data_IF_987433114101
#
_entry.id   IF_987433114101
#
_cell.length_a   1.000
_cell.length_b   1.000
_cell.length_c   1.000
_cell.angle_alpha   90.00
_cell.angle_beta   90.00
_cell.angle_gamma   90.00
#
_symmetry.space_group_name_H-M   'P 1'
#
loop_
_entity.id
_entity.type
_entity.pdbx_description
1 polymer ?
#
# COMPACT_ATOMS: atom_id res chain seq x y z
N UNK A 1 -3.72 23.12 -21.51
CA UNK A 1 -2.52 22.14 -20.17
C UNK A 1 -2.53 20.79 -20.85
N UNK A 2 -2.08 20.46 -21.62
CA UNK A 2 -2.11 19.01 -21.73
C UNK A 2 -1.04 18.13 -21.10
N UNK A 3 -2.38 17.13 -20.70
CA UNK A 3 -2.04 16.25 -19.81
C UNK A 3 -1.54 14.65 -20.78
N UNK A 4 -0.70 14.30 -20.30
CA UNK A 4 0.22 13.22 -20.81
C UNK A 4 -0.60 11.83 -20.17
N UNK A 5 -1.32 10.65 -21.00
CA UNK A 5 -1.70 9.76 -20.03
C UNK A 5 -0.80 8.32 -20.32
N UNK A 6 -0.80 8.05 -19.32
CA UNK A 6 -0.46 6.39 -18.89
C UNK A 6 0.66 5.68 -18.86
N UNK A 7 0.59 4.88 -17.74
CA UNK A 7 2.02 4.10 -17.18
C UNK A 7 1.80 2.64 -16.77
N UNK A 8 1.85 1.54 -16.99
CA UNK A 8 2.30 0.72 -16.07
C UNK A 8 2.96 0.36 -15.49
N UNK A 9 3.47 0.16 -14.64
CA UNK A 9 4.27 -0.34 -13.45
C UNK A 9 4.32 -1.47 -12.95
N UNK A 10 5.01 -2.73 -13.58
CA UNK A 10 5.25 -3.55 -12.65
C UNK A 10 6.48 -3.67 -11.88
N UNK A 11 6.61 -3.78 -10.37
CA UNK A 11 7.60 -4.04 -9.30
C UNK A 11 8.11 -5.08 -8.68
N UNK A 12 8.80 -5.60 -8.58
CA UNK A 12 9.43 -6.70 -8.52
C UNK A 12 10.81 -7.05 -7.46
N UNK A 13 10.40 -8.24 -6.55
CA UNK A 13 11.78 -8.01 -5.57
C UNK A 13 12.42 -9.75 -6.06
N UNK A 14 13.80 -9.43 -6.74
CA UNK A 14 14.39 -10.78 -6.75
C UNK A 14 15.74 -10.57 -5.50
N UNK A 15 15.43 -12.13 -4.61
CA UNK A 15 16.77 -12.44 -3.81
C UNK A 15 17.66 -13.62 -5.06
N UNK A 16 18.97 -12.69 -5.34
CA UNK A 16 19.56 -13.80 -6.49
C UNK A 16 20.40 -15.09 -5.57
N UNK A 17 20.20 -16.28 -5.62
CA UNK A 17 21.03 -17.40 -5.36
C UNK A 17 22.06 -17.28 -6.61
N UNK A 18 23.37 -17.35 -6.30
CA UNK A 18 24.43 -17.87 -7.40
C UNK A 18 25.09 -16.58 -8.50
N UNK A 19 25.49 -15.77 -8.11
CA UNK A 19 27.10 -15.00 -9.17
C UNK A 19 28.06 -14.28 -7.89
N UNK A 20 28.81 -15.13 -7.55
CA UNK A 20 30.19 -14.93 -6.71
C UNK A 20 29.90 -14.17 -5.25
N UNK A 21 30.83 -14.84 -4.55
CA UNK A 21 31.05 -14.50 -3.39
C UNK A 21 31.45 -13.45 -2.59
N UNK A 22 31.32 -11.93 -2.61
CA UNK A 22 31.20 -11.28 -1.26
C UNK A 22 30.59 -9.80 -1.45
N UNK A 23 30.06 -9.81 0.06
CA UNK A 23 29.16 -8.35 0.34
C UNK A 23 27.65 -8.66 0.66
N UNK A 24 27.43 -9.52 1.70
CA UNK A 24 26.14 -8.36 2.38
C UNK A 24 25.07 -8.74 1.43
N UNK A 25 24.47 -9.47 1.18
CA UNK A 25 22.82 -9.70 1.34
C UNK A 25 22.20 -8.09 1.03
N UNK A 26 21.88 -7.96 -0.39
CA UNK A 26 21.64 -6.81 -1.07
C UNK A 26 19.89 -7.68 -2.07
N UNK A 27 19.06 -7.36 -1.22
CA UNK A 27 17.59 -6.70 -2.19
C UNK A 27 17.62 -6.52 -3.53
N UNK A 28 17.83 -7.47 -4.70
CA UNK A 28 17.93 -6.47 -6.21
C UNK A 28 16.24 -6.74 -6.20
N UNK A 29 15.73 -5.21 -6.70
CA UNK A 29 14.44 -5.24 -6.88
C UNK A 29 14.38 -5.03 -8.61
N UNK A 30 14.25 -5.83 -9.10
CA UNK A 30 13.96 -6.10 -10.64
C UNK A 30 12.58 -5.06 -11.11
N UNK A 31 12.59 -3.59 -11.52
CA UNK A 31 10.92 -3.37 -11.84
C UNK A 31 10.96 -2.91 -13.11
N UNK A 32 10.20 -4.08 -13.92
CA UNK A 32 9.72 -3.92 -15.33
C UNK A 32 9.05 -2.57 -15.19
N UNK A 33 9.24 -1.65 -14.94
CA UNK A 33 8.00 -0.21 -15.72
C UNK A 33 8.17 -0.60 -17.22
N UNK A 34 7.36 -0.98 -17.58
CA UNK A 34 7.02 -0.63 -19.13
C UNK A 34 6.19 0.96 -18.60
N UNK A 35 7.24 1.57 -19.14
CA UNK A 35 6.87 3.27 -18.92
C UNK A 35 6.32 3.79 -20.44
N UNK A 36 5.08 2.98 -20.41
CA UNK A 36 4.18 3.32 -21.43
C UNK A 36 3.32 4.98 -21.61
N UNK A 37 4.59 5.76 -21.52
CA UNK A 37 4.30 6.68 -21.67
C UNK A 37 3.56 7.21 -22.95
N UNK A 38 3.41 6.30 -23.90
CA UNK A 38 2.89 6.40 -25.25
C UNK A 38 2.49 4.95 -25.22
N UNK A 39 1.03 4.24 -24.98
CA UNK A 39 0.23 3.38 -26.00
C UNK A 39 0.40 4.30 -27.59
N UNK A 40 0.29 3.74 -28.42
CA UNK A 40 -0.45 4.54 -29.57
C UNK A 40 -1.90 4.69 -29.64
N UNK A 41 -2.85 5.91 -29.64
CA UNK A 41 -3.87 6.01 -29.40
C UNK A 41 -5.14 5.20 -29.80
N UNK A 42 -4.89 4.00 -30.55
CA UNK A 42 -5.44 3.19 -31.31
C UNK A 42 -5.37 1.56 -30.19
N UNK A 43 -4.22 1.31 -29.39
CA UNK A 43 -4.53 0.18 -28.39
C UNK A 43 -5.29 -0.03 -27.63
N UNK A 44 -6.47 -0.87 -28.40
CA UNK A 44 -7.56 -1.57 -27.83
C UNK A 44 -7.66 -2.71 -27.30
N UNK A 45 -7.01 -3.31 -27.83
CA UNK A 45 -6.15 -4.60 -26.99
C UNK A 45 -5.00 -5.31 -26.20
N UNK A 46 -5.04 -5.91 -25.64
CA UNK A 46 -4.09 -6.44 -24.96
C UNK A 46 -2.95 -7.09 -25.54
N UNK A 47 -2.91 -7.83 -26.48
CA UNK A 47 -2.43 -8.67 -27.10
C UNK A 47 -1.93 -7.94 -28.18
N UNK A 48 -1.68 -6.58 -28.71
CA UNK A 48 -1.35 -5.94 -29.58
C UNK A 48 0.54 -6.35 -29.24
N UNK A 49 1.30 -5.80 -30.01
CA UNK A 49 2.63 -5.73 -29.58
C UNK A 49 3.67 -4.86 -29.73
N UNK A 50 3.86 -4.54 -28.31
CA UNK A 50 4.50 -3.51 -28.17
C UNK A 50 5.27 -3.42 -28.99
N UNK A 51 6.22 -1.94 -29.55
CA UNK A 51 7.75 -1.99 -30.53
C UNK A 51 8.84 -2.18 -29.46
N UNK A 52 8.63 -1.62 -28.70
CA UNK A 52 9.61 -1.53 -27.42
C UNK A 52 9.31 -2.05 -25.91
N UNK A 53 9.82 -2.80 -25.42
CA UNK A 53 9.80 -3.01 -24.25
C UNK A 53 10.79 -2.27 -22.93
N UNK A 54 10.54 -1.15 -22.34
CA UNK A 54 11.35 -0.86 -21.02
C UNK A 54 11.25 -1.31 -19.98
N UNK A 55 12.60 -1.22 -19.33
CA UNK A 55 12.52 -2.53 -18.27
C UNK A 55 13.33 -1.86 -17.50
N UNK A 56 13.34 -1.52 -16.51
CA UNK A 56 14.00 -0.74 -15.08
C UNK A 56 14.82 -2.04 -13.93
N UNK A 57 15.80 -1.74 -13.68
CA UNK A 57 16.64 -2.37 -12.83
C UNK A 57 16.67 -1.21 -11.69
N UNK A 58 16.26 -1.65 -10.90
CA UNK A 58 16.02 -0.83 -9.19
C UNK A 58 17.07 -1.30 -8.44
N UNK A 59 18.72 -1.38 -8.28
CA UNK A 59 19.41 -1.45 -7.26
C UNK A 59 19.41 -0.64 -6.10
N UNK A 60 18.70 -0.37 -5.00
CA UNK A 60 19.14 0.28 -4.01
C UNK A 60 18.35 2.03 -4.47
N UNK A 61 19.00 2.34 -4.84
CA UNK A 61 19.91 3.82 -5.08
C UNK A 61 19.15 4.42 -6.83
N UNK A 62 20.00 3.25 -7.63
CA UNK A 62 20.22 3.39 -8.80
C UNK A 62 18.72 2.60 -9.88
N UNK A 63 18.67 3.19 -10.72
CA UNK A 63 17.28 3.28 -11.68
C UNK A 63 18.10 2.96 -13.06
N UNK A 64 18.88 1.92 -13.34
CA UNK A 64 19.12 1.35 -14.62
C UNK A 64 17.71 1.22 -15.77
N UNK A 65 17.67 1.81 -16.89
CA UNK A 65 16.60 2.12 -17.73
C UNK A 65 17.38 1.08 -19.18
N UNK A 66 16.30 -0.14 -19.40
CA UNK A 66 17.16 -0.89 -20.34
C UNK A 66 15.72 -0.83 -21.34
N UNK A 67 16.08 -0.50 -22.93
CA UNK A 67 15.18 -0.93 -23.78
C UNK A 67 15.06 -1.96 -24.72
N UNK A 68 14.53 -3.16 -24.63
CA UNK A 68 14.60 -4.22 -25.33
C UNK A 68 13.34 -4.09 -26.65
N UNK A 69 14.08 -4.58 -27.84
CA UNK A 69 13.27 -4.90 -28.80
C UNK A 69 11.80 -5.71 -28.63
N UNK A 70 11.07 -5.64 -28.71
CA UNK A 70 9.75 -6.53 -28.36
C UNK A 70 9.78 -7.95 -28.82
N UNK A 71 10.61 -8.31 -29.89
CA UNK A 71 11.16 -10.01 -29.85
C UNK A 71 9.80 -10.09 -30.83
N UNK A 72 9.13 -9.86 -31.31
CA UNK A 72 7.52 -10.55 -31.40
C UNK A 72 6.89 -10.77 -30.52
N UNK A 73 6.73 -10.90 -29.54
CA UNK A 73 6.32 -11.04 -28.54
C UNK A 73 4.95 -10.28 -28.13
N UNK A 74 3.70 -11.19 -27.39
CA UNK A 74 2.61 -10.46 -27.38
C UNK A 74 2.76 -9.66 -25.83
N UNK A 75 1.99 -9.12 -25.31
CA UNK A 75 2.45 -8.55 -23.89
C UNK A 75 2.06 -9.50 -22.74
N UNK A 76 1.22 -10.01 -23.05
CA UNK A 76 0.87 -11.75 -22.23
C UNK A 76 1.67 -12.95 -22.31
N UNK A 77 3.02 -12.80 -23.59
CA UNK A 77 4.35 -13.58 -23.93
C UNK A 77 5.29 -12.84 -22.80
N UNK A 78 5.22 -11.17 -22.70
CA UNK A 78 6.50 -10.34 -22.04
C UNK A 78 6.31 -10.74 -20.68
N UNK A 79 5.02 -10.86 -20.27
CA UNK A 79 5.07 -11.17 -18.83
C UNK A 79 5.16 -12.53 -18.55
N UNK A 80 5.06 -13.49 -18.86
CA UNK A 80 5.20 -14.87 -18.88
C UNK A 80 6.84 -14.83 -18.61
N UNK A 81 7.49 -14.46 -19.76
CA UNK A 81 8.81 -14.46 -19.67
C UNK A 81 9.48 -13.67 -18.75
N UNK A 82 8.92 -12.41 -17.99
CA UNK A 82 9.40 -11.65 -17.31
C UNK A 82 9.55 -12.41 -15.58
N UNK A 83 7.96 -13.76 -15.61
CA UNK A 83 7.79 -14.07 -14.79
C UNK A 83 9.48 -15.34 -14.34
N UNK A 84 9.15 -16.05 -15.61
CA UNK A 84 10.63 -17.17 -16.03
C UNK A 84 11.75 -16.97 -15.56
N UNK A 85 12.48 -15.89 -15.50
CA UNK A 85 13.77 -15.11 -15.63
C UNK A 85 13.80 -14.98 -14.38
N UNK A 86 12.61 -14.38 -13.16
CA UNK A 86 13.03 -13.71 -12.31
C UNK A 86 12.79 -15.06 -11.27
N UNK A 87 12.71 -16.06 -11.32
CA UNK A 87 12.95 -17.16 -10.04
C UNK A 87 12.47 -17.10 -8.63
N UNK A 88 11.18 -16.54 -8.46
CA UNK A 88 10.00 -15.51 -7.39
C UNK A 88 10.61 -16.41 -6.19
N UNK A 89 11.12 -17.00 -5.84
CA UNK A 89 11.57 -17.62 -4.69
C UNK A 89 11.26 -16.56 -3.17
N UNK A 90 10.80 -15.49 -3.08
CA UNK A 90 10.23 -14.75 -2.21
C UNK A 90 8.86 -13.68 -2.44
N UNK A 91 8.19 -13.39 -3.66
CA UNK A 91 7.16 -12.65 -3.50
C UNK A 91 6.55 -12.22 -5.06
N UNK A 92 5.29 -13.09 -5.52
CA UNK A 92 5.19 -12.11 -6.92
C UNK A 92 3.56 -11.13 -6.96
N UNK A 93 4.15 -9.90 -7.23
CA UNK A 93 3.21 -8.45 -7.21
C UNK A 93 2.92 -7.92 -8.43
N UNK A 94 1.84 -7.92 -8.76
CA UNK A 94 1.43 -6.75 -9.95
C UNK A 94 0.77 -5.51 -9.52
N UNK A 95 1.73 -4.79 -9.96
CA UNK A 95 0.67 -3.32 -10.05
C UNK A 95 -0.28 -2.98 -11.06
N UNK A 96 -0.96 -2.83 -11.12
CA UNK A 96 -2.26 -2.25 -12.07
C UNK A 96 -2.87 -0.81 -11.69
N UNK A 97 -1.90 0.30 -12.49
CA UNK A 97 -3.09 1.31 -13.35
C UNK A 97 -4.17 1.25 -13.76
N UNK A 98 -4.99 2.11 -13.01
CA UNK A 98 -6.17 1.85 -13.69
C UNK A 98 -6.54 2.97 -14.61
N UNK A 99 -6.18 2.82 -15.85
CA UNK A 99 -6.27 3.75 -16.95
C UNK A 99 -7.31 3.31 -18.02
N UNK A 100 -8.13 3.75 -18.69
CA UNK A 100 -8.60 4.02 -19.70
C UNK A 100 -8.72 2.53 -20.84
N UNK A 101 -9.59 2.62 -21.45
CA UNK A 101 -10.16 1.48 -22.09
C UNK A 101 -9.58 0.07 -23.12
N UNK A 102 -8.61 -0.45 -22.02
CA UNK A 102 -8.29 -1.62 -22.61
C UNK A 102 -8.67 -2.96 -21.88
N UNK A 103 -9.39 -3.23 -22.23
CA UNK A 103 -10.81 -4.28 -21.59
C UNK A 103 -10.07 -5.32 -21.52
N UNK A 104 -10.81 -6.03 -20.66
CA UNK A 104 -9.62 -7.13 -19.57
C UNK A 104 -10.81 -7.92 -19.47
N UNK A 105 -10.42 -8.95 -19.96
CA UNK A 105 -11.45 -10.47 -19.28
C UNK A 105 -10.15 -11.53 -18.16
N UNK A 106 -11.03 -11.89 -17.54
CA UNK A 106 -10.92 -12.71 -15.91
C UNK A 106 -9.83 -13.80 -16.61
N UNK A 107 -10.11 -14.58 -17.93
CA UNK A 107 -9.66 -15.58 -18.14
C UNK A 107 -8.32 -15.25 -18.98
N UNK A 108 -8.53 -14.47 -19.25
CA UNK A 108 -6.85 -13.57 -20.14
C UNK A 108 -6.02 -13.61 -18.86
N UNK A 109 -6.49 -12.79 -17.70
CA UNK A 109 -5.57 -12.15 -16.81
C UNK A 109 -4.83 -13.43 -16.43
N UNK A 110 -5.86 -14.16 -15.81
CA UNK A 110 -5.20 -15.37 -15.07
C UNK A 110 -4.39 -16.32 -15.72
N UNK A 111 -4.26 -16.17 -17.21
CA UNK A 111 -3.80 -17.29 -17.80
C UNK A 111 -2.25 -16.46 -18.00
N UNK A 112 -2.33 -15.36 -18.35
CA UNK A 112 -1.08 -14.66 -18.38
C UNK A 112 -0.11 -14.24 -17.16
N UNK A 113 -0.63 -14.10 -16.04
CA UNK A 113 -0.29 -14.16 -14.85
C UNK A 113 0.01 -15.17 -14.10
N UNK A 114 1.37 -15.31 -13.79
CA UNK A 114 1.28 -16.52 -12.67
C UNK A 114 0.38 -16.11 -11.22
N UNK A 115 0.10 -17.17 -10.27
CA UNK A 115 0.11 -17.11 -9.15
C UNK A 115 0.95 -15.60 -8.47
N UNK A 116 0.20 -14.88 -8.20
CA UNK A 116 0.90 -13.68 -7.33
C UNK A 116 0.15 -13.53 -6.11
N UNK A 117 1.33 -13.25 -5.25
CA UNK A 117 1.21 -13.18 -3.76
C UNK A 117 0.57 -11.66 -3.26
N UNK A 118 0.84 -10.61 -4.01
CA UNK A 118 0.04 -9.41 -3.86
C UNK A 118 0.13 -8.25 -5.14
N UNK A 119 -1.57 -7.61 -4.77
CA UNK A 119 -1.77 -6.70 -5.79
C UNK A 119 -1.95 -5.21 -5.89
N UNK A 120 -1.33 -4.88 -6.03
CA UNK A 120 -1.56 -2.86 -5.89
C UNK A 120 -2.23 -2.40 -7.59
N UNK A 121 -3.69 -1.57 -6.67
CA UNK A 121 -4.10 -0.90 -7.67
C UNK A 121 -4.30 0.51 -7.36
N UNK A 122 -3.29 1.37 -8.56
CA UNK A 122 -3.08 2.97 -8.24
C UNK A 122 -4.50 3.49 -9.28
N UNK A 123 -5.33 4.22 -8.81
CA UNK A 123 -6.02 5.13 -9.18
C UNK A 123 -5.64 6.47 -9.83
N UNK A 124 -5.73 7.27 -10.63
CA UNK A 124 -4.76 8.31 -11.21
C UNK A 124 -5.96 9.36 -11.00
N UNK A 125 -7.31 9.44 -11.30
CA UNK A 125 -7.67 11.05 -11.17
C UNK A 125 -8.95 10.86 -9.86
N UNK A 126 -8.66 11.62 -8.65
CA UNK A 126 -9.37 12.16 -7.14
C UNK A 126 -10.40 12.50 -7.87
N UNK A 127 -10.20 13.36 -9.34
CA UNK A 127 -11.82 14.28 -9.24
C UNK A 127 -13.08 13.98 -9.95
N UNK A 128 -12.71 12.71 -11.07
CA UNK A 128 -14.40 12.37 -11.47
C UNK A 128 -13.78 10.97 -11.40
N UNK A 129 -15.05 9.73 -10.89
CA UNK A 129 -15.04 8.67 -11.36
C UNK A 129 -15.19 8.08 -12.56
N UNK A 130 -14.22 7.12 -13.66
CA UNK A 130 -14.57 7.04 -14.73
C UNK A 130 -14.95 5.43 -14.45
N UNK A 131 -16.39 5.59 -15.48
CA UNK A 131 -17.37 4.07 -14.86
C UNK A 131 -15.70 2.64 -15.55
N UNK A 132 -15.21 3.27 -16.31
CA UNK A 132 -14.45 2.35 -17.33
C UNK A 132 -13.39 1.77 -16.10
N UNK A 133 -12.56 2.99 -15.27
CA UNK A 133 -11.95 2.80 -14.55
C UNK A 133 -12.17 1.58 -13.25
N UNK A 134 -13.63 1.79 -13.01
CA UNK A 134 -14.56 0.84 -11.84
C UNK A 134 -14.34 -0.30 -12.38
N UNK A 135 -14.88 -0.61 -13.77
CA UNK A 135 -14.99 -1.64 -14.71
C UNK A 135 -13.63 -2.64 -14.71
N UNK A 136 -12.99 -1.66 -15.06
CA UNK A 136 -11.59 -2.62 -14.74
C UNK A 136 -10.67 -3.28 -13.68
N UNK A 137 -10.77 -2.12 -12.64
CA UNK A 137 -10.84 -2.65 -11.50
C UNK A 137 -11.12 -3.67 -10.44
N UNK A 138 -12.70 -3.75 -10.68
CA UNK A 138 -14.01 -4.65 -10.67
C UNK A 138 -13.65 -6.18 -10.95
N UNK A 139 -12.78 -6.05 -12.12
CA UNK A 139 -12.02 -7.30 -13.13
C UNK A 139 -10.68 -7.53 -12.35
N UNK A 140 -9.90 -6.71 -12.05
CA UNK A 140 -8.50 -7.11 -11.69
C UNK A 140 -8.88 -7.31 -9.83
N UNK A 141 -10.01 -7.13 -9.30
CA UNK A 141 -9.79 -7.57 -8.01
C UNK A 141 -10.64 -9.15 -8.11
N UNK A 142 -11.81 -9.10 -9.11
CA UNK A 142 -12.10 -10.80 -9.09
C UNK A 142 -11.15 -11.58 -9.88
N UNK A 143 -10.06 -11.35 -10.32
CA UNK A 143 -9.65 -11.83 -11.20
C UNK A 143 -8.41 -12.44 -10.12
N UNK A 144 -7.97 -11.78 -9.35
CA UNK A 144 -6.87 -11.99 -8.46
C UNK A 144 -6.92 -12.08 -6.89
N UNK A 145 -8.14 -11.84 -6.16
CA UNK A 145 -8.83 -11.30 -5.35
C UNK A 145 -8.56 -12.87 -4.51
N UNK A 146 -8.88 -13.96 -5.15
CA UNK A 146 -9.04 -15.17 -4.38
C UNK A 146 -7.42 -16.00 -4.41
N UNK A 147 -6.92 -15.45 -4.53
CA UNK A 147 -5.16 -16.30 -4.55
C UNK A 147 -4.23 -15.08 -3.89
N UNK A 148 -4.40 -13.96 -3.87
CA UNK A 148 -3.36 -13.21 -3.47
C UNK A 148 -3.64 -13.17 -1.69
N UNK A 149 -2.41 -13.13 -0.81
CA UNK A 149 -2.64 -12.49 0.45
C UNK A 149 -2.47 -10.95 0.73
N UNK A 150 -2.10 -10.31 -0.48
CA UNK A 150 -1.52 -8.92 -0.09
C UNK A 150 -3.05 -8.33 -1.13
N UNK A 151 -3.34 -6.88 -0.41
CA UNK A 151 -3.77 -6.17 -1.36
C UNK A 151 -3.99 -4.55 -0.73
N UNK A 152 -3.05 -3.46 -1.98
CA UNK A 152 -2.69 -2.47 -2.40
C UNK A 152 -4.12 -1.47 -2.70
N UNK A 153 -4.49 -0.17 -1.94
CA UNK A 153 -5.36 0.54 -2.93
C UNK A 153 -4.72 1.88 -3.12
N UNK A 154 -4.50 2.57 -3.55
CA UNK A 154 -4.07 4.10 -3.89
C UNK A 154 -5.51 5.08 -4.43
N UNK A 155 -5.95 5.98 -3.71
CA UNK A 155 -6.57 7.09 -3.75
C UNK A 155 -7.78 6.36 -4.63
N UNK A 156 -8.69 5.52 -3.71
CA UNK A 156 -9.26 4.92 -3.94
C UNK A 156 -10.64 5.70 -3.70
N UNK A 157 -11.98 5.81 -4.24
CA UNK A 157 -13.42 6.56 -3.33
C UNK A 157 -13.89 5.35 -3.01
N UNK A 158 -13.98 4.93 -1.82
CA UNK A 158 -15.27 3.90 -1.39
C UNK A 158 -16.81 4.35 -1.86
N UNK A 159 -18.11 3.92 -2.31
CA UNK A 159 -18.98 4.02 -2.88
C UNK A 159 -18.79 4.41 -4.27
N UNK A 160 -17.72 5.05 -4.99
CA UNK A 160 -17.65 5.40 -6.24
C UNK A 160 -17.12 3.91 -6.92
N UNK A 161 -15.72 4.11 -6.72
CA UNK A 161 -14.67 3.11 -7.26
C UNK A 161 -15.57 1.21 -7.11
N UNK A 162 -15.51 2.00 -5.26
CA UNK A 162 -15.85 0.05 -5.17
C UNK A 162 -16.97 0.51 -3.93
N UNK A 163 -17.57 -0.95 -3.73
CA UNK A 163 -18.19 -0.98 -2.15
C UNK A 163 -16.62 -1.73 -1.95
N UNK A 164 -17.08 -1.58 0.19
CA UNK A 164 -16.48 -2.63 0.71
C UNK A 164 -16.67 -3.80 0.54
N UNK A 165 -18.18 -4.42 -0.12
CA UNK A 165 -18.48 -5.54 -0.40
C UNK A 165 -17.57 -5.83 -1.28
N UNK A 166 -17.03 -5.32 -2.51
CA UNK A 166 -15.72 -5.50 -3.52
C UNK A 166 -14.32 -6.70 -3.02
N UNK A 167 -13.97 -6.32 -1.83
CA UNK A 167 -13.13 -6.50 -1.20
C UNK A 167 -12.97 -7.25 0.30
N UNK A 168 -14.05 -6.36 1.08
CA UNK A 168 -13.50 -6.08 2.43
C UNK A 168 -13.84 -7.71 2.60
N UNK A 169 -14.50 -8.83 2.30
CA UNK A 169 -14.90 -10.21 2.70
C UNK A 169 -13.73 -11.20 2.48
N UNK A 170 -12.82 -10.59 1.34
CA UNK A 170 -11.60 -11.28 1.15
C UNK A 170 -10.86 -11.50 2.70
N UNK A 171 -9.95 -12.35 2.75
CA UNK A 171 -9.47 -13.17 3.88
C UNK A 171 -7.72 -12.55 3.46
N UNK A 172 -7.63 -11.61 3.63
CA UNK A 172 -6.29 -10.95 3.50
C UNK A 172 -5.49 -10.95 4.71
N UNK A 173 -3.66 -11.49 3.98
CA UNK A 173 -3.21 -11.09 5.30
C UNK A 173 -2.83 -10.00 5.43
N UNK A 174 -2.64 -8.77 4.32
CA UNK A 174 -2.41 -7.13 4.63
C UNK A 174 -3.39 -6.60 3.60
N UNK A 175 -4.00 -5.77 3.88
CA UNK A 175 -4.51 -4.41 3.33
C UNK A 175 -4.39 -2.98 3.74
N UNK A 176 -3.97 -2.79 2.59
CA UNK A 176 -3.16 -0.92 2.16
C UNK A 176 -4.32 -0.55 1.89
N UNK A 177 -4.41 0.75 2.72
CA UNK A 177 -4.94 1.74 1.31
C UNK A 177 -4.07 3.39 1.79
N UNK A 178 -4.08 3.77 1.04
CA UNK A 178 -3.88 5.03 0.82
C UNK A 178 -4.23 6.51 0.45
N UNK A 179 -4.85 7.24 0.54
CA UNK A 179 -5.25 8.41 0.13
C UNK A 179 -6.81 7.96 0.15
N UNK A 180 -7.70 7.17 1.25
CA UNK A 180 -9.00 6.08 0.46
C UNK A 180 -9.60 7.89 0.35
N UNK A 181 -10.90 7.78 -0.25
CA UNK A 181 -12.24 8.98 -0.19
C UNK A 181 -13.43 7.85 0.26
N UNK A 182 -14.21 8.74 0.90
CA UNK A 182 -15.40 8.25 1.35
C UNK A 182 -15.29 7.27 2.69
N UNK A 183 -14.25 6.39 2.96
CA UNK A 183 -13.89 6.27 3.85
C UNK A 183 -14.68 6.15 5.75
N UNK A 184 -15.42 5.08 6.02
CA UNK A 184 -16.18 5.27 7.40
C UNK A 184 -15.59 4.33 8.14
N UNK A 185 -15.67 4.47 9.72
CA UNK A 185 -15.70 3.64 10.59
C UNK A 185 -15.62 2.28 10.26
N UNK A 186 -17.24 2.39 10.04
CA UNK A 186 -17.86 0.91 9.54
C UNK A 186 -17.29 -0.12 8.90
N UNK A 187 -16.63 0.62 7.93
CA UNK A 187 -16.34 -0.02 6.71
C UNK A 187 -14.71 -0.57 7.27
N UNK A 188 -14.16 0.04 7.86
CA UNK A 188 -12.97 -0.43 8.25
C UNK A 188 -13.04 -2.01 9.44
N UNK A 189 -14.28 -1.85 10.42
CA UNK A 189 -15.00 -3.06 10.80
C UNK A 189 -15.62 -3.78 9.96
N UNK A 190 -15.64 -3.65 8.91
CA UNK A 190 -16.10 -4.96 7.87
C UNK A 190 -14.92 -5.59 7.12
N UNK A 191 -13.71 -5.28 7.21
CA UNK A 191 -12.74 -5.20 6.51
C UNK A 191 -12.32 -7.11 7.18
N UNK A 192 -11.53 -7.99 6.79
CA UNK A 192 -11.40 -9.54 6.99
C UNK A 192 -9.88 -9.20 6.95
N UNK A 193 -9.21 -8.57 7.61
CA UNK A 193 -7.54 -8.51 7.14
C UNK A 193 -6.63 -8.95 8.45
N UNK A 194 -5.59 -9.21 8.37
CA UNK A 194 -4.71 -9.52 9.79
C UNK A 194 -4.11 -8.26 10.15
N UNK A 195 -3.26 -7.07 8.99
CA UNK A 195 -2.84 -6.34 8.93
C UNK A 195 -3.44 -5.33 8.13
N UNK A 196 -3.82 -4.03 8.58
CA UNK A 196 -4.47 -3.02 7.87
C UNK A 196 -3.81 -2.12 7.88
N UNK A 197 -3.61 -1.42 6.83
CA UNK A 197 -2.86 -0.13 6.60
C UNK A 197 -3.03 1.29 6.16
N UNK A 198 -3.55 2.01 7.04
CA UNK A 198 -4.60 2.97 6.09
C UNK A 198 -3.77 4.78 6.07
N UNK A 199 -2.96 5.05 5.61
CA UNK A 199 -2.71 6.12 5.33
C UNK A 199 -2.46 7.49 4.02
N UNK A 200 -1.94 8.44 4.20
CA UNK A 200 -2.36 9.54 3.81
C UNK A 200 -3.70 9.80 3.26
N UNK A 201 -4.57 9.55 4.86
CA UNK A 201 -6.12 10.25 4.85
C UNK A 201 -6.21 11.37 5.12
N UNK A 202 -6.98 12.63 4.88
CA UNK A 202 -7.58 13.60 5.66
C UNK A 202 -8.25 13.42 7.17
N UNK A 203 -7.75 14.18 8.03
CA UNK A 203 -8.45 14.48 9.46
C UNK A 203 -9.93 14.44 9.53
N UNK A 204 -10.72 15.17 8.47
CA UNK A 204 -12.32 14.98 8.19
C UNK A 204 -12.72 13.95 7.90
N UNK A 205 -12.09 12.56 7.33
CA UNK A 205 -12.53 11.80 7.60
C UNK A 205 -12.74 10.52 8.08
N UNK A 206 -11.60 10.34 9.09
CA UNK A 206 -11.40 9.37 9.96
C UNK A 206 -11.84 10.61 11.42
N UNK A 207 -12.55 10.32 12.41
CA UNK A 207 -12.22 11.84 13.51
C UNK A 207 -11.67 10.57 14.29
N UNK A 208 -11.00 11.58 15.31
CA UNK A 208 -10.75 10.85 16.66
C UNK A 208 -12.02 9.85 17.74
N UNK A 209 -13.03 10.49 17.27
CA UNK A 209 -14.26 9.90 18.06
C UNK A 209 -14.71 8.45 17.14
N UNK A 210 -14.30 8.47 15.96
CA UNK A 210 -14.61 7.66 14.65
C UNK A 210 -13.61 6.41 15.30
N UNK A 211 -12.70 6.53 15.70
CA UNK A 211 -11.17 5.60 16.49
C UNK A 211 -11.86 5.29 17.29
N UNK A 212 -12.29 5.96 18.31
CA UNK A 212 -12.56 5.57 19.87
C UNK A 212 -13.99 4.85 20.11
N UNK A 213 -14.75 4.66 19.03
CA UNK A 213 -15.64 3.74 18.73
C UNK A 213 -15.32 2.22 17.86
N UNK A 214 -14.41 2.97 16.70
CA UNK A 214 -13.66 1.26 16.51
C UNK A 214 -13.05 0.53 17.60
N UNK A 215 -12.13 1.43 18.28
CA UNK A 215 -11.53 0.34 19.52
C UNK A 215 -12.71 0.29 20.31
N UNK A 216 -13.57 0.90 20.85
CA UNK A 216 -14.26 0.03 21.78
C UNK A 216 -15.33 -1.13 21.36
N UNK A 217 -15.19 -1.18 19.73
CA UNK A 217 -16.43 -2.40 19.20
C UNK A 217 -15.25 -3.64 19.22
N UNK A 218 -14.07 -3.32 18.82
CA UNK A 218 -12.96 -4.36 18.76
C UNK A 218 -12.79 -4.79 19.92
N UNK A 219 -12.90 -3.64 21.77
CA UNK A 219 -13.03 -4.67 22.39
C UNK A 219 -14.29 -5.55 23.20
N UNK A 220 -15.33 -5.47 22.11
CA UNK A 220 -16.63 -6.05 22.26
C UNK A 220 -16.09 -7.60 21.21
N UNK A 221 -15.15 -7.43 20.55
CA UNK A 221 -15.01 -8.42 19.77
C UNK A 221 -15.75 -8.58 18.28
N UNK A 222 -15.50 -7.62 18.18
CA UNK A 222 -15.61 -7.33 16.30
C UNK A 222 -14.34 -7.47 15.68
N UNK A 223 -13.73 -7.50 14.53
CA UNK A 223 -12.46 -7.71 13.99
C UNK A 223 -11.61 -8.62 14.42
N UNK A 224 -11.94 -10.00 14.78
CA UNK A 224 -11.10 -11.00 15.60
C UNK A 224 -10.13 -11.46 14.90
N UNK A 225 -9.52 -11.27 13.64
CA UNK A 225 -8.38 -11.58 12.51
C UNK A 225 -7.20 -10.18 13.15
N UNK A 226 -7.60 -9.03 13.39
CA UNK A 226 -7.10 -8.34 13.63
C UNK A 226 -5.84 -8.48 14.52
N UNK A 227 -4.68 -8.04 13.86
CA UNK A 227 -3.08 -8.76 14.58
C UNK A 227 -2.63 -6.75 14.59
N UNK A 228 -2.77 -6.19 13.70
CA UNK A 228 -2.19 -4.55 13.63
C UNK A 228 -3.30 -3.64 12.20
N UNK A 229 -3.37 -2.70 13.07
CA UNK A 229 -3.83 -2.04 12.29
C UNK A 229 -2.98 -0.26 12.74
N UNK A 230 -2.95 0.41 11.50
CA UNK A 230 -2.02 2.03 11.28
C UNK A 230 -2.53 2.58 10.41
N UNK A 231 -3.10 3.48 11.15
CA UNK A 231 -3.37 5.07 10.61
C UNK A 231 -2.70 6.11 10.75
N UNK A 232 -2.19 6.77 10.05
CA UNK A 232 -1.59 8.09 10.22
C UNK A 232 -2.39 9.15 8.90
N UNK A 233 -2.66 9.78 9.10
CA UNK A 233 -2.82 11.65 8.50
C UNK A 233 -2.48 12.90 8.71
N UNK A 234 -2.74 13.80 7.54
CA UNK A 234 -1.94 15.16 7.93
C UNK A 234 -2.63 15.47 9.20
N UNK A 235 -2.22 16.38 9.96
CA UNK A 235 -2.93 17.19 10.53
C UNK A 235 -2.23 18.16 11.42
N UNK A 236 -2.27 19.43 11.23
CA UNK A 236 -1.52 20.79 11.62
C UNK A 236 -1.71 21.22 12.90
N UNK A 237 -2.61 20.41 13.74
CA UNK A 237 -3.21 20.68 15.23
C UNK A 237 -2.68 19.23 16.00
N UNK A 238 -2.51 19.45 17.33
CA UNK A 238 -1.91 18.83 18.34
C UNK A 238 -3.34 18.01 18.26
N UNK A 239 -3.51 16.09 18.11
CA UNK A 239 -4.71 15.38 18.54
C UNK A 239 -5.28 15.52 19.68
N UNK A 240 -6.42 15.63 20.84
CA UNK A 240 -6.37 15.37 21.52
C UNK A 240 -7.17 14.17 22.08
N UNK A 241 -5.65 13.16 22.12
CA UNK A 241 -6.00 11.81 22.82
C UNK A 241 -6.56 11.59 24.00
N UNK A 242 -7.28 12.71 24.48
CA UNK A 242 -8.53 12.38 25.54
C UNK A 242 -9.77 12.07 24.72
N UNK A 243 -9.81 12.04 23.66
CA UNK A 243 -11.05 12.17 23.00
C UNK A 243 -11.09 10.60 22.20
N UNK A 244 -9.86 10.69 21.91
CA UNK A 244 -9.41 9.33 21.36
C UNK A 244 -9.78 8.03 22.54
N UNK A 245 -9.51 8.35 23.64
CA UNK A 245 -9.29 7.22 24.83
C UNK A 245 -10.48 7.12 25.72
N UNK A 246 -11.27 8.10 25.45
CA UNK A 246 -12.63 8.09 26.55
C UNK A 246 -13.46 6.53 26.48
N UNK A 247 -13.19 6.58 27.68
CA UNK A 247 -14.35 5.19 27.86
C UNK A 247 -13.40 3.96 27.29
N UNK A 248 -12.64 3.67 26.80
CA UNK A 248 -11.42 2.69 27.13
C UNK A 248 -11.06 1.94 28.32
N UNK A 249 -10.67 2.45 29.53
CA UNK A 249 -10.15 1.92 30.51
C UNK A 249 -8.97 1.48 30.29
N UNK A 250 -7.91 2.71 29.21
CA UNK A 250 -6.75 2.17 28.93
C UNK A 250 -5.80 2.08 30.09
N UNK A 251 -5.01 1.57 30.01
CA UNK A 251 -3.45 1.83 31.27
C UNK A 251 -2.63 2.57 30.48
N UNK A 252 -2.29 3.76 30.94
CA UNK A 252 -0.91 4.25 30.58
C UNK A 252 0.88 3.80 30.95
N UNK A 253 0.83 3.19 29.69
CA UNK A 253 2.24 2.53 29.26
C UNK A 253 3.73 2.88 29.27
N UNK A 254 3.32 4.63 29.90
CA UNK A 254 4.63 5.26 29.81
C UNK A 254 4.75 6.41 28.47
N UNK A 255 5.33 7.34 28.46
CA UNK A 255 5.89 7.98 27.18
C UNK A 255 6.73 7.40 26.77
N UNK A 256 7.04 6.58 25.69
CA UNK A 256 8.10 6.46 24.71
C UNK A 256 8.67 7.21 23.53
N UNK A 257 9.91 7.49 23.27
CA UNK A 257 10.13 7.56 21.80
C UNK A 257 9.40 7.01 21.28
N UNK A 258 8.87 8.12 19.90
CA UNK A 258 8.16 7.73 18.57
C UNK A 258 9.46 6.52 18.33
N UNK A 259 9.38 5.57 17.20
CA UNK A 259 9.68 5.01 16.16
C UNK A 259 11.09 5.93 15.36
N UNK A 260 11.72 5.68 15.46
CA UNK A 260 12.56 6.86 14.15
C UNK A 260 12.29 7.28 12.78
N UNK A 261 11.83 7.91 12.11
CA UNK A 261 11.34 7.76 10.90
C UNK A 261 12.38 7.33 10.05
N UNK A 262 11.82 6.40 9.49
CA UNK A 262 12.57 5.15 8.30
C UNK A 262 13.20 5.75 6.97
N UNK A 263 12.62 7.67 7.16
CA UNK A 263 13.36 8.73 5.78
C UNK A 263 14.68 9.02 6.75
N UNK A 264 14.43 9.50 8.12
CA UNK A 264 15.58 9.97 8.72
C UNK A 264 16.86 8.87 9.60
N UNK A 265 16.57 7.64 9.94
CA UNK A 265 16.74 6.66 9.90
C UNK A 265 18.29 6.55 8.81
N UNK A 266 17.64 6.27 7.20
CA UNK A 266 18.09 5.98 6.02
C UNK A 266 19.40 7.68 5.99
N UNK A 267 18.74 8.74 5.73
CA UNK A 267 19.42 9.59 5.51
C UNK A 267 20.68 9.80 6.85
N UNK A 268 20.41 9.32 8.22
CA UNK A 268 21.67 9.31 9.09
C UNK A 268 22.56 8.41 8.46
N UNK A 269 21.97 6.96 8.03
CA UNK A 269 22.55 5.76 7.67
C UNK A 269 23.85 6.38 6.23
N UNK A 270 23.33 7.38 5.54
CA UNK A 270 23.63 7.87 4.49
C UNK A 270 24.73 9.05 4.98
N UNK A 271 25.11 9.12 6.14
CA UNK A 271 25.70 10.85 6.17
C UNK A 271 25.19 12.25 5.93
N UNK A 272 23.89 11.65 4.89
CA UNK A 272 23.14 13.17 4.77
C UNK A 272 22.84 14.36 6.71
N UNK A 273 23.89 14.97 6.52
CA UNK A 273 23.71 15.88 7.43
C UNK A 273 22.40 17.05 7.39
N UNK A 274 21.59 17.17 7.96
CA UNK A 274 20.61 18.06 7.74
C UNK A 274 20.80 19.91 8.09
N UNK A 275 20.43 19.96 7.21
CA UNK A 275 20.96 21.68 7.46
C UNK A 275 21.05 22.44 8.95
N UNK A 276 19.97 21.73 9.75
CA UNK A 276 20.22 22.15 10.92
C UNK A 276 19.84 21.24 11.74
N UNK A 277 20.32 20.55 13.01
CA UNK A 277 20.73 19.60 13.88
C UNK A 277 20.04 20.32 14.70
N UNK A 278 19.38 21.45 15.43
CA UNK A 278 19.04 22.13 16.08
C UNK A 278 17.21 22.20 16.07
N UNK A 279 16.69 21.85 14.63
CA UNK A 279 15.54 21.18 14.54
C UNK A 279 15.20 19.49 14.04
N UNK A 280 15.94 19.00 13.98
CA UNK A 280 15.98 17.30 14.26
C UNK A 280 15.95 17.43 15.61
N UNK A 281 16.65 17.60 16.89
CA UNK A 281 16.39 17.82 18.54
C UNK A 281 15.33 18.26 18.95
N UNK A 282 14.80 19.37 18.22
CA UNK A 282 13.47 19.34 18.34
C UNK A 282 12.04 18.52 18.15
N UNK A 283 12.23 17.91 17.03
CA UNK A 283 11.77 16.62 17.19
C UNK A 283 11.16 15.65 18.36
N UNK A 284 10.98 15.83 18.96
CA UNK A 284 10.64 15.12 20.36
C UNK A 284 9.07 14.85 19.68
N UNK A 285 8.64 13.49 19.02
CA UNK A 285 8.39 12.47 18.65
C UNK A 285 7.37 12.03 19.92
N UNK A 286 6.48 13.07 20.73
CA UNK A 286 6.18 12.27 21.75
C UNK A 286 4.86 10.93 21.53
N UNK A 287 5.22 9.66 21.42
CA UNK A 287 5.14 8.65 21.86
C UNK A 287 4.10 8.31 22.55
N UNK A 288 2.76 8.45 22.88
CA UNK A 288 1.51 8.73 23.91
C UNK A 288 1.42 6.63 23.66
N UNK A 289 1.96 5.92 24.64
CA UNK A 289 1.58 4.73 24.58
C UNK A 289 0.48 4.22 25.27
N UNK A 290 -0.70 3.37 25.12
CA UNK A 290 -1.58 2.94 25.80
C UNK A 290 -2.08 1.24 25.77
N UNK A 291 -2.13 0.52 26.46
CA UNK A 291 -2.97 -0.56 26.74
C UNK A 291 -4.22 -1.12 27.12
N UNK A 292 -5.00 -1.05 25.82
CA UNK A 292 -6.12 -1.83 25.94
C UNK A 292 -6.45 -3.17 25.82
N UNK A 293 -6.89 -3.51 27.06
CA UNK A 293 -7.66 -4.85 27.41
C UNK A 293 -8.73 -5.46 27.00
N UNK A 294 -9.18 -6.88 26.09
CA UNK A 294 -10.05 -7.37 25.43
C UNK A 294 -10.87 -8.01 26.48
N UNK A 295 -11.98 -8.14 26.68
CA UNK A 295 -12.92 -8.82 27.14
C UNK A 295 -12.38 -9.93 27.67
N UNK A 296 -11.65 -10.87 26.35
CA UNK A 296 -11.54 -12.43 26.26
C UNK A 296 -9.75 -12.48 26.74
N UNK A 297 -9.26 -11.56 27.08
CA UNK A 297 -7.78 -12.00 27.59
C UNK A 297 -6.57 -11.26 26.88
N UNK A 298 -7.06 -11.03 25.29
CA UNK A 298 -6.42 -9.82 24.51
C UNK A 298 -6.03 -9.05 24.79
N UNK A 299 -4.48 -8.24 24.92
CA UNK A 299 -4.29 -7.08 24.77
C UNK A 299 -3.90 -6.16 23.75
N UNK A 300 -4.18 -5.40 23.65
CA UNK A 300 -4.07 -4.30 22.47
C UNK A 300 -2.81 -3.30 22.64
N UNK A 301 -1.90 -3.10 22.01
CA UNK A 301 -0.99 -1.78 22.15
C UNK A 301 -1.64 -0.81 20.84
N UNK A 302 -1.66 0.65 21.88
CA UNK A 302 -1.98 1.53 21.05
C UNK A 302 -0.66 2.71 20.89
N UNK A 303 -0.12 2.99 20.31
CA UNK A 303 0.72 4.29 20.15
C UNK A 303 0.41 5.36 19.43
N UNK A 304 0.41 6.73 19.82
CA UNK A 304 0.23 7.87 19.18
C UNK A 304 1.21 8.55 18.94
N UNK A 305 1.53 8.90 18.15
CA UNK A 305 2.35 10.29 18.14
C UNK A 305 2.45 11.02 16.61
N UNK A 306 3.06 12.04 16.73
CA UNK A 306 2.78 13.46 15.71
C UNK A 306 4.66 13.43 15.36
N UNK A 307 4.31 13.56 14.31
CA UNK A 307 6.05 13.51 13.26
C UNK A 307 5.67 15.16 12.84
N UNK A 308 6.22 15.85 13.83
CA UNK A 308 6.81 17.73 13.53
C UNK A 308 7.42 17.52 12.08
N UNK A 309 7.73 16.95 11.45
CA UNK A 309 8.58 17.39 10.43
C UNK A 309 7.30 17.21 9.00
N UNK A 310 6.97 16.00 9.63
CA UNK A 310 6.04 15.52 8.07
C UNK A 310 4.47 16.31 8.66
N UNK A 311 4.16 17.37 9.54
CA UNK A 311 3.12 17.57 10.13
C UNK A 311 1.76 16.42 10.21
N UNK A 312 2.02 14.92 10.66
CA UNK A 312 1.56 13.40 10.44
C UNK A 312 1.51 13.35 11.63
N UNK A 313 0.02 13.06 11.95
CA UNK A 313 -0.33 12.14 12.89
C UNK A 313 -0.89 10.85 12.55
N UNK A 314 0.04 9.71 13.52
CA UNK A 314 -0.14 8.25 13.59
C UNK A 314 -0.60 7.60 14.67
N UNK A 315 -1.38 6.86 14.54
CA UNK A 315 -2.29 5.84 15.68
C UNK A 315 -1.60 4.33 14.84
N UNK A 316 -0.54 4.04 15.63
CA UNK A 316 -0.18 2.06 15.57
C UNK A 316 -1.16 1.71 16.76
N UNK A 317 -1.98 0.48 16.44
CA UNK A 317 -2.60 -0.42 17.30
C UNK A 317 -2.21 -1.73 16.85
N UNK A 318 -1.67 -2.41 17.68
CA UNK A 318 -1.23 -4.01 17.42
C UNK A 318 -1.46 -5.06 18.74
N UNK A 319 -2.31 -5.84 18.66
CA UNK A 319 -2.95 -7.07 18.94
C UNK A 319 -2.00 -8.07 19.62
N UNK A 320 -1.63 -8.19 20.81
CA UNK A 320 -0.71 -9.55 21.03
C UNK A 320 -1.79 -10.39 22.16
N UNK A 321 -1.51 -11.79 21.57
CA UNK A 321 -2.06 -13.01 22.16
C UNK A 321 -2.17 -13.68 22.85
#
# INVERSE_FOLDING_TARGET
>A
MQFSPYTFNFLWAMGDNKFDEDMLRICKTYKAVEDFNRFPENMTKFNALPTTVKVHKRCKYRVATFTWSNQGMSLGEWIQHLFSISNPEKSSSADFHVYNSIEFDIPTLRNIFPKLESIFLFFCNEESVNEHEKRSAQIFLKAFLPDVEKLRLERVCLGEHFSIGDFGMANLKELEMYSPDNMRVEDILSLNAESITIGDTNVDKITLRDLNRFFKLWKKGSNRKLKKLNIWWYTRTTPDWNVLLKGLKADNAREEKAPEDPIAQRAREQGLVWLNEREAAQNLDVAKKFIIRHSRGFAAEMKCYMRTFQETTHVEFTVSK
#
